data_IF_430090858876
#
_entry.id   IF_430090858876
#
_cell.length_a   1.000
_cell.length_b   1.000
_cell.length_c   1.000
_cell.angle_alpha   90.00
_cell.angle_beta   90.00
_cell.angle_gamma   90.00
#
_symmetry.space_group_name_H-M   'P 1'
#
loop_
_entity.id
_entity.type
_entity.pdbx_description
1 polymer ?
#
# COMPACT_ATOMS: atom_id res chain seq x y z
N UNK A 1 -9.05 -9.36 -5.86
CA UNK A 1 -8.18 -9.88 -4.81
C UNK A 1 -7.08 -8.98 -4.56
N UNK A 2 -6.64 -8.88 -3.38
CA UNK A 2 -5.89 -7.94 -2.97
C UNK A 2 -4.44 -8.77 -2.35
N UNK A 3 -3.17 -8.19 -2.75
CA UNK A 3 -2.33 -9.20 -2.43
C UNK A 3 -0.89 -8.06 -2.10
N UNK A 4 -0.44 -8.77 -0.59
CA UNK A 4 1.03 -8.31 -0.77
C UNK A 4 1.96 -8.45 -1.71
N UNK A 5 2.72 -6.98 -2.17
CA UNK A 5 3.65 -7.11 -2.87
C UNK A 5 4.92 -7.23 -2.22
N UNK A 6 5.75 -8.25 -2.98
CA UNK A 6 7.01 -7.95 -2.42
C UNK A 6 8.35 -7.14 -2.42
N UNK A 7 8.93 -6.75 -1.30
CA UNK A 7 9.71 -5.30 -1.15
C UNK A 7 10.78 -5.24 -2.53
N UNK A 8 11.30 -6.27 -3.56
CA UNK A 8 11.98 -6.30 -4.60
C UNK A 8 11.00 -5.26 -5.63
N UNK A 9 9.87 -5.54 -5.43
CA UNK A 9 8.46 -4.79 -6.64
C UNK A 9 7.90 -4.20 -6.15
N UNK A 10 8.50 -3.05 -4.88
CA UNK A 10 7.95 -1.59 -4.77
C UNK A 10 8.31 -0.98 -5.92
N UNK A 11 8.96 -0.89 -6.51
CA UNK A 11 8.98 -0.07 -7.94
C UNK A 11 8.17 -0.01 -8.65
N UNK A 12 7.54 -0.81 -8.88
CA UNK A 12 5.85 -0.95 -10.09
C UNK A 12 5.16 -0.27 -9.82
N UNK A 13 4.94 0.40 -8.41
CA UNK A 13 4.12 1.05 -7.76
C UNK A 13 3.88 2.32 -8.40
N UNK A 14 5.42 3.04 -8.35
CA UNK A 14 5.95 4.18 -8.62
C UNK A 14 4.99 5.08 -9.76
N UNK A 15 4.72 4.22 -10.97
CA UNK A 15 3.79 4.93 -11.95
C UNK A 15 2.19 5.39 -11.61
N UNK A 16 2.06 4.37 -9.91
CA UNK A 16 0.35 4.92 -9.71
C UNK A 16 0.64 6.40 -8.88
N UNK A 17 1.42 7.04 -8.94
CA UNK A 17 1.68 8.53 -8.15
C UNK A 17 1.41 9.34 -9.27
N UNK A 18 0.18 9.56 -9.22
CA UNK A 18 -0.82 10.78 -10.26
C UNK A 18 -0.53 11.92 -10.11
N UNK A 19 -0.12 12.55 -8.87
CA UNK A 19 -0.26 13.93 -8.04
C UNK A 19 1.17 14.60 -7.93
N UNK A 20 1.21 15.98 -8.04
CA UNK A 20 2.44 16.42 -7.36
C UNK A 20 2.50 16.02 -5.77
N UNK A 21 1.73 16.03 -5.39
CA UNK A 21 1.82 15.72 -3.76
C UNK A 21 2.39 14.21 -3.81
N UNK A 22 1.79 13.40 -4.44
CA UNK A 22 1.78 11.86 -3.96
C UNK A 22 3.47 12.07 -4.36
N UNK A 23 4.26 12.29 -5.79
CA UNK A 23 5.51 12.33 -6.13
C UNK A 23 6.26 12.96 -5.13
N UNK A 24 6.16 14.38 -4.06
CA UNK A 24 6.96 14.32 -3.29
C UNK A 24 6.59 14.17 -2.32
N UNK A 25 5.72 13.24 -1.41
CA UNK A 25 5.66 12.58 -0.05
C UNK A 25 6.29 11.83 0.14
N UNK A 26 7.48 12.38 1.38
CA UNK A 26 8.71 11.65 1.63
C UNK A 26 8.33 10.31 2.23
N UNK A 27 7.55 10.51 3.37
CA UNK A 27 7.41 8.99 3.85
C UNK A 27 6.87 7.57 3.36
N UNK A 28 6.07 8.05 1.60
CA UNK A 28 5.51 7.31 1.32
C UNK A 28 6.90 6.88 -0.20
N UNK A 29 7.74 7.64 -0.39
CA UNK A 29 8.81 7.74 -1.10
C UNK A 29 9.81 6.86 -0.53
N UNK A 30 10.11 7.12 0.73
CA UNK A 30 11.15 6.03 1.67
C UNK A 30 10.94 4.79 1.52
N UNK A 31 9.37 4.48 1.73
CA UNK A 31 8.53 3.20 1.88
C UNK A 31 8.97 2.63 0.38
N UNK A 32 8.52 2.46 -0.86
CA UNK A 32 9.08 2.79 -1.93
C UNK A 32 9.99 2.77 -2.52
N UNK A 33 10.80 3.44 -1.99
CA UNK A 33 12.52 2.86 -1.60
C UNK A 33 13.29 1.97 -0.73
N UNK A 34 12.58 1.61 -0.25
CA UNK A 34 12.80 0.23 0.79
C UNK A 34 13.65 0.97 1.87
N UNK A 35 13.45 2.18 1.97
CA UNK A 35 14.18 2.61 2.81
C UNK A 35 13.60 2.83 4.46
N UNK A 36 12.56 2.81 4.49
CA UNK A 36 11.11 3.00 5.77
C UNK A 36 10.86 1.13 5.65
N UNK A 37 10.52 0.84 7.18
CA UNK A 37 9.60 -0.22 7.38
C UNK A 37 8.30 -0.24 5.90
N UNK A 38 7.99 -0.89 5.92
CA UNK A 38 6.23 -0.17 5.23
C UNK A 38 5.63 -1.83 4.18
N UNK A 39 4.47 -1.96 4.13
CA UNK A 39 3.60 -3.49 3.57
C UNK A 39 3.13 -2.40 2.33
N UNK A 40 3.11 -3.20 1.48
CA UNK A 40 2.44 -2.92 -0.06
C UNK A 40 1.47 -4.02 -0.30
N UNK A 41 0.66 -3.55 -0.60
CA UNK A 41 -1.21 -4.03 -1.20
C UNK A 41 -1.41 -3.87 -2.47
N UNK A 42 -1.48 -4.80 -3.22
CA UNK A 42 -2.07 -4.11 -4.83
C UNK A 42 -2.85 -5.73 -5.34
N UNK A 43 -3.64 -4.63 -6.32
CA UNK A 43 -4.82 -5.74 -6.89
C UNK A 43 -4.01 -6.57 -7.86
N UNK A 44 -3.09 -6.56 -8.61
CA UNK A 44 -1.71 -7.82 -9.15
C UNK A 44 -0.67 -7.14 -8.96
N UNK A 45 0.52 -7.98 -9.03
CA UNK A 45 1.77 -7.91 -8.99
C UNK A 45 2.92 -7.44 -10.22
N UNK A 46 2.43 -8.28 -11.21
CA UNK A 46 2.66 -7.59 -12.63
C UNK A 46 2.74 -6.07 -12.87
N UNK A 47 1.71 -5.59 -13.20
CA UNK A 47 1.13 -4.53 -13.56
C UNK A 47 -0.24 -3.85 -12.98
N UNK A 48 0.69 -3.44 -11.29
CA UNK A 48 -0.60 -2.93 -10.53
C UNK A 48 -1.06 -1.61 -10.28
N UNK A 49 -2.89 -1.46 -10.86
CA UNK A 49 -3.26 -0.50 -11.04
C UNK A 49 -4.07 0.50 -9.93
N UNK A 50 -3.94 -1.00 -8.71
CA UNK A 50 -4.55 0.15 -7.26
C UNK A 50 -3.71 -0.48 -6.31
N UNK A 51 -3.22 0.19 -5.56
CA UNK A 51 -1.75 0.52 -4.34
C UNK A 51 -2.77 0.89 -2.83
N UNK A 52 -2.81 -0.08 -1.64
CA UNK A 52 -2.45 0.38 -0.58
C UNK A 52 -0.54 0.62 0.06
N UNK A 53 -0.37 1.42 0.38
CA UNK A 53 0.72 1.39 0.87
C UNK A 53 0.47 2.09 2.08
N UNK A 54 1.41 0.74 3.50
CA UNK A 54 1.27 0.68 4.98
C UNK A 54 2.50 1.56 5.17
N UNK A 55 2.57 2.61 5.22
CA UNK A 55 3.67 2.95 6.29
C UNK A 55 3.78 2.84 7.31
N UNK A 56 4.42 2.03 8.12
CA UNK A 56 4.01 1.10 9.10
C UNK A 56 4.69 2.67 10.58
N UNK A 57 3.09 2.47 11.15
CA UNK A 57 3.44 3.37 12.86
C UNK A 57 3.06 4.81 11.94
N UNK A 58 2.89 5.08 10.94
CA UNK A 58 2.38 6.30 10.09
C UNK A 58 1.50 6.72 9.63
N UNK A 59 0.83 5.60 8.63
CA UNK A 59 0.12 5.93 8.05
C UNK A 59 -0.49 4.99 6.69
N UNK A 60 -1.64 4.76 6.26
CA UNK A 60 -1.70 4.44 5.09
C UNK A 60 -2.15 5.64 3.58
N UNK A 61 -2.03 4.96 2.81
CA UNK A 61 -1.87 5.81 1.15
C UNK A 61 -2.89 4.95 0.71
N UNK A 62 -3.22 4.96 -0.46
CA UNK A 62 -4.12 4.65 -1.27
C UNK A 62 -4.12 5.84 -2.95
N UNK A 63 -3.31 4.59 -3.46
CA UNK A 63 -2.76 5.19 -4.83
C UNK A 63 -3.07 4.60 -6.35
N UNK A 64 -3.51 5.33 -7.13
CA UNK A 64 -3.85 4.60 -8.43
C UNK A 64 -5.46 4.88 -8.94
N UNK A 65 -5.99 3.57 -9.40
CA UNK A 65 -6.84 3.87 -9.92
C UNK A 65 -8.06 3.56 -8.86
N UNK A 66 -8.94 4.97 -8.36
CA UNK A 66 -10.15 4.96 -7.77
C UNK A 66 -11.46 4.36 -7.96
N UNK A 67 -11.54 3.61 -9.63
CA UNK A 67 -12.74 3.07 -10.16
C UNK A 67 -12.30 1.27 -10.42
N UNK A 68 -11.30 0.88 -9.74
CA UNK A 68 -11.08 -0.47 -9.95
C UNK A 68 -12.25 -1.30 -9.06
N UNK A 69 -12.94 -1.92 -9.58
CA UNK A 69 -14.19 -2.36 -8.73
C UNK A 69 -13.58 -3.87 -7.98
N UNK A 70 -12.67 -4.82 -8.93
CA UNK A 70 -12.26 -5.54 -8.75
C UNK A 70 -11.10 -5.13 -7.02
N UNK A 71 -10.72 -4.16 -7.00
CA UNK A 71 -9.44 -4.05 -5.75
C UNK A 71 -11.30 -3.46 -4.60
N UNK A 72 -12.21 -2.49 -4.65
CA UNK A 72 -12.52 -1.81 -4.08
C UNK A 72 -13.60 -2.90 -3.58
N UNK A 73 -13.96 -3.96 -4.25
CA UNK A 73 -15.04 -5.28 -3.57
C UNK A 73 -14.31 -5.82 -2.60
N UNK A 74 -12.70 -5.70 -2.32
CA UNK A 74 -12.35 -6.68 -1.59
C UNK A 74 -11.29 -5.70 -0.38
N UNK A 75 -11.05 -4.51 -0.42
CA UNK A 75 -10.71 -3.58 0.51
C UNK A 75 -11.24 -3.76 1.68
N UNK A 76 -12.96 -3.84 1.94
CA UNK A 76 -13.65 -3.82 3.33
C UNK A 76 -13.04 -5.16 4.24
N UNK A 77 -13.07 -6.13 3.36
CA UNK A 77 -12.09 -7.83 3.68
C UNK A 77 -10.70 -7.02 4.44
N UNK A 78 -9.90 -6.69 3.70
CA UNK A 78 -8.66 -6.35 3.81
C UNK A 78 -8.43 -5.35 5.23
N UNK A 79 -9.37 -4.26 5.19
CA UNK A 79 -9.57 -3.30 6.47
C UNK A 79 -9.97 -4.17 7.56
N UNK A 80 -10.75 -5.47 7.62
CA UNK A 80 -11.47 -5.29 8.84
C UNK A 80 -10.29 -6.65 9.37
N UNK A 81 -9.59 -7.48 8.03
CA UNK A 81 -8.72 -8.63 8.77
C UNK A 81 -7.80 -8.56 8.85
N UNK A 82 -6.80 -7.94 8.30
CA UNK A 82 -5.45 -7.70 7.79
C UNK A 82 -4.60 -6.33 8.30
N UNK A 83 -5.34 -5.42 8.29
CA UNK A 83 -4.75 -3.96 8.62
C UNK A 83 -5.51 -3.74 9.99
N UNK A 84 -6.20 -4.01 10.46
CA UNK A 84 -6.42 -4.65 11.62
C UNK A 84 -5.51 -4.82 12.84
N UNK A 85 -4.90 -6.04 12.24
CA UNK A 85 -4.10 -7.18 13.01
C UNK A 85 -2.23 -6.62 13.30
N UNK A 86 -2.25 -6.23 11.71
CA UNK A 86 -0.91 -5.62 11.19
C UNK A 86 -0.80 -4.93 12.26
N UNK A 87 -1.72 -3.63 12.30
CA UNK A 87 -1.29 -2.78 12.81
C UNK A 87 -1.14 -2.81 14.63
N UNK A 88 -1.90 -3.83 15.02
CA UNK A 88 -1.68 -4.42 16.27
C UNK A 88 0.20 -4.46 16.43
N UNK A 89 0.23 -5.91 15.70
CA UNK A 89 1.35 -6.48 15.71
C UNK A 89 2.97 -5.40 15.44
N UNK A 90 2.48 -4.95 14.24
CA UNK A 90 3.64 -4.19 14.09
C UNK A 90 4.04 -2.70 14.94
N UNK A 91 2.91 -2.04 15.46
CA UNK A 91 2.83 -1.43 16.35
C UNK A 91 3.57 -1.20 18.15
N UNK A 92 3.10 -2.52 18.18
CA UNK A 92 3.52 -3.34 19.35
C UNK A 92 2.22 -3.33 20.57
N UNK A 93 0.92 -3.54 20.47
CA UNK A 93 -0.08 -3.22 21.35
C UNK A 93 -0.24 -4.58 21.89
N UNK A 94 0.61 -4.75 22.91
CA UNK A 94 0.39 -5.84 23.75
C UNK A 94 -0.50 -5.43 25.13
#
# INVERSE_FOLDING_TARGET
>A
MIVTLPKENYCKIKKLLSSSYEKNENVLNAVISGMNQGVVYVDQIEEPRTAIVYAVGLGYYLLGDSENESFNSYLGALISTQLKQESLELCGGN
#
